data_IF_011534020410
#
_entry.id   IF_011534020410
#
_cell.length_a   1.000
_cell.length_b   1.000
_cell.length_c   1.000
_cell.angle_alpha   90.00
_cell.angle_beta   90.00
_cell.angle_gamma   90.00
#
_symmetry.space_group_name_H-M   'P 1'
#
loop_
_entity.id
_entity.type
_entity.pdbx_description
1 polymer ?
#
# COMPACT_ATOMS: atom_id res chain seq x y z
N UNK A 1 0.99 49.45 -25.51
CA UNK A 1 0.23 48.65 -23.86
C UNK A 1 0.88 47.19 -23.53
N UNK A 2 1.18 46.70 -22.92
CA UNK A 2 1.83 45.21 -22.86
C UNK A 2 0.54 44.91 -21.62
N UNK A 3 -0.05 43.97 -22.14
CA UNK A 3 -0.52 42.79 -21.47
C UNK A 3 -0.09 41.92 -20.79
N UNK A 4 0.31 42.14 -19.79
CA UNK A 4 0.98 40.71 -18.57
C UNK A 4 -0.29 39.71 -18.73
N UNK A 5 -0.51 38.71 -19.05
CA UNK A 5 -1.26 37.44 -19.06
C UNK A 5 -0.82 37.30 -17.58
N UNK A 6 -1.30 37.31 -16.61
CA UNK A 6 -1.27 36.99 -15.12
C UNK A 6 -2.01 35.08 -15.64
N UNK A 7 -1.10 34.26 -15.84
CA UNK A 7 -1.49 32.81 -15.79
C UNK A 7 -1.69 32.51 -13.85
N UNK A 8 -2.91 32.45 -13.55
CA UNK A 8 -3.27 32.14 -12.26
C UNK A 8 -2.33 30.62 -12.16
N UNK A 9 -1.47 30.33 -11.69
CA UNK A 9 -1.17 29.19 -11.02
C UNK A 9 -2.25 28.25 -10.45
N UNK A 10 -3.05 27.58 -10.89
CA UNK A 10 -3.71 26.90 -10.48
C UNK A 10 -2.90 25.71 -9.64
N UNK A 11 -2.85 25.55 -8.75
CA UNK A 11 -2.21 23.98 -7.70
C UNK A 11 -1.93 22.65 -8.02
N UNK A 12 -1.32 22.68 -8.74
CA UNK A 12 -1.00 21.24 -9.26
C UNK A 12 -1.59 20.10 -8.18
N UNK A 13 -2.50 19.14 -8.23
CA UNK A 13 -2.54 18.41 -7.13
C UNK A 13 -1.92 17.30 -7.40
N UNK A 14 -0.52 17.44 -6.39
CA UNK A 14 0.14 15.85 -6.95
C UNK A 14 -0.69 14.35 -6.90
N UNK A 15 -0.45 13.57 -7.49
CA UNK A 15 -1.40 12.25 -8.01
C UNK A 15 -0.26 11.20 -7.60
N UNK A 16 -0.70 9.74 -7.32
CA UNK A 16 0.10 8.42 -7.76
C UNK A 16 1.05 8.28 -8.94
N UNK A 17 0.90 9.11 -10.09
CA UNK A 17 1.65 9.26 -11.02
C UNK A 17 2.46 10.57 -11.37
N UNK A 18 3.00 11.73 -10.17
CA UNK A 18 3.44 12.08 -9.62
C UNK A 18 4.83 12.49 -9.98
N UNK A 19 5.44 11.42 -9.20
CA UNK A 19 6.69 11.60 -9.07
C UNK A 19 7.43 10.32 -9.34
N UNK A 20 8.67 10.84 -9.88
CA UNK A 20 9.48 9.34 -10.32
C UNK A 20 10.62 8.81 -9.35
N UNK A 21 10.86 9.72 -8.32
CA UNK A 21 11.91 9.81 -7.07
C UNK A 21 11.30 9.91 -5.86
N UNK A 22 12.15 9.89 -4.35
CA UNK A 22 12.27 10.16 -3.41
C UNK A 22 13.38 10.21 -2.96
N UNK A 23 13.87 11.14 -2.02
CA UNK A 23 14.70 11.54 -1.41
C UNK A 23 13.77 11.36 0.04
N UNK A 24 14.55 10.41 1.04
CA UNK A 24 14.00 10.41 2.53
C UNK A 24 15.44 10.49 3.27
N UNK A 25 14.49 11.49 4.02
CA UNK A 25 16.11 11.39 5.44
C UNK A 25 15.70 11.20 6.64
N UNK A 26 16.35 10.69 7.81
CA UNK A 26 16.04 10.20 8.85
C UNK A 26 16.19 8.38 8.59
N UNK A 27 16.19 8.32 7.31
CA UNK A 27 15.32 6.48 7.42
C UNK A 27 17.18 5.87 7.71
N UNK A 28 18.36 5.89 7.29
CA UNK A 28 19.39 5.60 7.04
C UNK A 28 20.88 5.96 8.21
N UNK A 29 21.36 5.04 8.30
CA UNK A 29 22.86 6.02 8.67
C UNK A 29 24.15 5.29 8.59
N UNK A 30 25.16 5.84 8.41
CA UNK A 30 26.18 4.99 8.12
C UNK A 30 26.63 5.40 9.67
N UNK A 31 28.02 4.13 10.11
CA UNK A 31 28.54 4.47 11.64
C UNK A 31 28.43 5.86 12.46
N UNK A 32 28.94 6.48 11.31
CA UNK A 32 29.33 7.63 12.15
C UNK A 32 28.05 9.05 11.53
N UNK A 33 27.40 8.81 10.47
CA UNK A 33 27.21 10.06 9.58
C UNK A 33 25.54 9.57 9.30
N UNK A 34 24.61 10.53 9.35
CA UNK A 34 22.73 10.25 8.95
C UNK A 34 22.79 10.02 7.61
N UNK A 35 22.48 9.44 6.94
CA UNK A 35 22.29 8.92 5.56
C UNK A 35 21.19 9.56 4.78
N UNK A 36 21.27 10.09 2.92
CA UNK A 36 20.04 10.79 2.56
C UNK A 36 19.87 9.75 1.61
N UNK A 37 19.07 9.02 1.75
CA UNK A 37 18.78 7.79 0.34
C UNK A 37 17.70 8.34 -0.98
N UNK A 38 18.15 8.08 -2.01
CA UNK A 38 17.37 8.72 -2.88
C UNK A 38 16.73 7.19 -3.76
N UNK A 39 15.69 7.26 -3.42
CA UNK A 39 14.71 5.94 -4.09
C UNK A 39 14.14 6.49 -5.65
N UNK A 40 13.98 4.95 -6.29
CA UNK A 40 13.62 5.38 -7.63
C UNK A 40 12.29 4.70 -7.03
N UNK A 41 11.08 5.49 -8.33
CA UNK A 41 9.87 4.71 -8.38
C UNK A 41 9.88 3.26 -8.92
N UNK A 42 9.19 2.13 -8.80
CA UNK A 42 9.19 1.01 -8.76
C UNK A 42 8.05 0.78 -9.04
N UNK A 43 7.98 -0.30 -10.18
CA UNK A 43 6.56 -0.80 -10.73
C UNK A 43 5.93 -1.65 -9.48
N UNK A 44 4.71 -1.73 -8.96
CA UNK A 44 3.50 -2.31 -8.50
C UNK A 44 4.01 -3.92 -8.77
N UNK A 45 3.11 -4.63 -7.72
CA UNK A 45 2.83 -6.29 -8.11
C UNK A 45 1.78 -6.50 -7.92
N UNK A 46 1.18 -6.59 -9.42
CA UNK A 46 -0.41 -7.44 -9.51
C UNK A 46 -0.82 -8.66 -8.98
N UNK A 47 -2.07 -8.71 -8.39
CA UNK A 47 -2.43 -9.62 -7.46
C UNK A 47 -3.68 -10.65 -8.76
N UNK A 48 -3.20 -11.88 -8.51
CA UNK A 48 -4.14 -12.97 -9.30
C UNK A 48 -5.50 -12.32 -9.09
N UNK A 49 -6.97 -12.82 -10.09
CA UNK A 49 -8.10 -12.45 -9.73
C UNK A 49 -8.39 -13.84 -8.54
N UNK A 50 -9.25 -13.82 -7.70
CA UNK A 50 -10.07 -14.28 -7.31
C UNK A 50 -11.21 -15.00 -7.30
N UNK A 51 -11.40 -15.78 -8.21
CA UNK A 51 -12.70 -16.72 -8.11
C UNK A 51 -13.33 -17.75 -7.55
N UNK A 52 -14.64 -17.55 -7.57
CA UNK A 52 -15.08 -18.76 -6.81
C UNK A 52 -15.89 -20.17 -7.86
N UNK A 53 -16.45 -19.61 -9.33
CA UNK A 53 -16.06 -20.42 -10.13
C UNK A 53 -15.75 -19.83 -10.96
N UNK A 54 -14.54 -20.52 -12.12
CA UNK A 54 -14.22 -19.74 -13.19
C UNK A 54 -14.96 -19.34 -14.45
N UNK A 55 -14.91 -18.63 -14.65
CA UNK A 55 -15.61 -17.50 -15.47
C UNK A 55 -14.44 -17.16 -16.90
N UNK A 56 -14.38 -17.77 -17.87
CA UNK A 56 -13.16 -16.82 -18.25
C UNK A 56 -14.01 -15.29 -19.09
N UNK A 57 -12.59 -14.47 -18.57
CA UNK A 57 -13.01 -13.27 -19.13
C UNK A 57 -11.82 -12.91 -20.14
N UNK A 58 -12.44 -11.90 -21.39
CA UNK A 58 -11.64 -10.88 -22.17
C UNK A 58 -10.42 -10.15 -21.35
N UNK A 59 -9.27 -9.96 -21.78
CA UNK A 59 -7.98 -9.49 -20.96
C UNK A 59 -8.72 -7.87 -20.70
N UNK A 60 -8.34 -8.25 -19.14
CA UNK A 60 -8.80 -6.68 -18.18
C UNK A 60 -7.53 -6.25 -18.40
N UNK A 61 -7.27 -5.01 -19.42
CA UNK A 61 -6.75 -3.70 -19.09
C UNK A 61 -6.03 -2.94 -17.70
N UNK A 62 -7.08 -2.73 -17.01
CA UNK A 62 -7.39 -2.50 -15.86
C UNK A 62 -6.89 -2.99 -14.63
N UNK A 63 -5.88 -4.29 -15.15
CA UNK A 63 -5.60 -5.12 -14.28
C UNK A 63 -3.56 -4.83 -14.16
N UNK A 64 -3.37 -4.15 -15.45
CA UNK A 64 -2.19 -4.07 -15.60
C UNK A 64 -1.74 -2.93 -13.93
N UNK A 65 -0.30 -3.19 -13.80
CA UNK A 65 0.04 -1.71 -12.60
C UNK A 65 0.22 -0.79 -13.69
N UNK A 66 0.39 0.53 -13.15
CA UNK A 66 0.26 1.83 -13.53
C UNK A 66 2.10 1.70 -14.46
N UNK A 67 1.54 2.49 -15.50
CA UNK A 67 3.17 2.90 -16.10
C UNK A 67 3.96 3.78 -15.25
N UNK A 68 5.47 3.60 -14.98
CA UNK A 68 6.14 4.23 -14.40
C UNK A 68 5.74 5.82 -15.36
N UNK A 69 6.29 7.26 -14.01
CA UNK A 69 6.04 8.47 -14.68
C UNK A 69 7.19 8.66 -15.67
N UNK A 70 7.19 9.21 -16.83
CA UNK A 70 8.54 9.28 -17.21
C UNK A 70 8.60 10.45 -16.61
N UNK A 71 10.11 11.09 -16.69
CA UNK A 71 10.58 12.44 -16.02
C UNK A 71 9.36 13.00 -15.24
N UNK A 72 9.03 12.42 -13.84
CA UNK A 72 8.28 12.84 -13.01
C UNK A 72 8.79 13.44 -12.06
N UNK A 73 8.17 14.42 -11.28
CA UNK A 73 9.06 14.94 -10.17
C UNK A 73 9.96 14.12 -8.72
N UNK A 74 10.53 14.66 -8.46
CA UNK A 74 11.31 14.65 -7.38
C UNK A 74 10.45 14.97 -6.23
N UNK A 75 10.41 14.07 -5.21
CA UNK A 75 9.74 14.18 -3.80
C UNK A 75 10.89 14.17 -2.55
N UNK A 76 11.01 15.16 -1.93
CA UNK A 76 12.31 15.27 -0.70
C UNK A 76 11.28 14.77 0.42
N UNK A 77 11.38 14.37 1.23
CA UNK A 77 10.74 14.21 2.85
C UNK A 77 12.11 13.70 4.26
N UNK A 78 11.33 14.74 4.94
CA UNK A 78 12.09 14.55 6.31
C UNK A 78 10.99 13.36 6.98
N UNK A 79 11.54 12.05 7.33
CA UNK A 79 10.82 10.95 8.42
C UNK A 79 10.98 12.16 10.16
N UNK A 80 9.59 12.13 10.54
CA UNK A 80 9.75 12.31 12.04
C UNK A 80 9.12 11.41 12.90
N UNK A 81 7.83 11.39 13.54
CA UNK A 81 7.84 10.30 14.26
C UNK A 81 7.45 8.71 13.83
N UNK A 82 7.41 7.98 14.88
CA UNK A 82 7.02 6.98 14.94
C UNK A 82 5.31 6.76 14.65
N UNK A 83 4.77 6.10 13.58
CA UNK A 83 3.40 6.29 13.81
C UNK A 83 2.58 4.56 14.46
N UNK A 84 3.27 3.88 14.02
CA UNK A 84 3.06 2.16 14.05
C UNK A 84 4.25 1.58 13.42
N UNK A 85 4.22 0.02 13.96
CA UNK A 85 4.70 -1.43 13.77
C UNK A 85 3.88 -2.24 13.64
N UNK A 86 3.81 -2.97 12.61
CA UNK A 86 3.27 -4.14 12.16
C UNK A 86 4.18 -5.01 12.29
N UNK A 87 3.82 -6.34 11.74
CA UNK A 87 4.36 -7.91 10.94
C UNK A 87 5.15 -7.12 10.25
N UNK A 88 4.85 -6.71 8.93
CA UNK A 88 5.28 -6.56 7.80
C UNK A 88 6.39 -5.07 7.55
N UNK A 89 6.45 -4.44 8.34
CA UNK A 89 7.01 -3.17 8.40
C UNK A 89 6.33 -2.36 9.56
N UNK A 90 6.55 -0.79 9.41
CA UNK A 90 6.98 0.46 9.93
C UNK A 90 6.09 1.46 9.18
N UNK A 91 5.66 1.75 10.33
CA UNK A 91 4.78 3.50 9.69
C UNK A 91 5.45 4.85 10.02
N UNK A 92 5.92 5.84 9.49
CA UNK A 92 6.39 7.22 9.88
C UNK A 92 6.05 8.14 9.50
N UNK A 93 5.77 9.35 10.12
CA UNK A 93 5.13 11.03 10.06
C UNK A 93 6.43 11.25 8.86
N UNK A 94 5.88 11.59 7.57
CA UNK A 94 7.05 12.49 7.00
C UNK A 94 6.61 13.68 6.56
N UNK A 95 7.21 14.71 6.37
CA UNK A 95 7.47 16.24 6.34
C UNK A 95 8.15 16.32 5.15
N UNK A 96 6.85 17.35 3.80
CA UNK A 96 8.14 17.65 2.63
C UNK A 96 9.13 18.78 3.12
N UNK A 97 10.23 18.68 2.25
CA UNK A 97 10.70 19.55 2.20
C UNK A 97 11.87 19.88 1.19
N UNK A 98 12.65 20.65 1.27
CA UNK A 98 13.03 21.31 -0.14
C UNK A 98 12.16 22.14 -0.82
N UNK A 99 12.13 21.55 -2.51
CA UNK A 99 10.96 22.19 -3.07
C UNK A 99 9.97 21.15 -3.17
N UNK A 100 9.95 20.46 -2.76
CA UNK A 100 8.26 19.62 -2.32
C UNK A 100 7.83 20.63 -1.68
N UNK A 101 7.83 21.58 -0.53
CA UNK A 101 7.15 22.07 -0.04
C UNK A 101 6.19 23.18 -0.63
N UNK A 102 6.50 23.37 -1.85
CA UNK A 102 5.52 24.01 -3.08
C UNK A 102 4.76 23.03 -4.02
N UNK A 103 4.43 22.09 -3.18
CA UNK A 103 3.67 21.17 -4.08
C UNK A 103 2.71 21.23 -2.71
N UNK A 104 1.13 21.20 -3.51
CA UNK A 104 0.18 20.93 -2.60
C UNK A 104 -0.13 19.51 -2.28
N UNK A 105 0.38 19.42 -0.95
CA UNK A 105 0.61 18.34 -0.53
C UNK A 105 -0.28 17.87 0.71
N UNK A 106 -1.07 17.04 1.39
CA UNK A 106 -1.57 16.51 2.40
C UNK A 106 -0.03 15.96 3.44
N UNK A 107 -0.69 15.84 4.62
CA UNK A 107 0.14 15.61 5.44
C UNK A 107 0.44 13.99 5.02
N UNK A 108 1.51 13.53 5.32
CA UNK A 108 2.43 12.58 4.53
C UNK A 108 2.71 11.42 6.04
N UNK A 109 2.78 10.17 5.33
CA UNK A 109 3.18 9.13 6.03
C UNK A 109 3.95 8.07 5.02
N UNK A 110 5.23 7.72 5.84
CA UNK A 110 5.61 6.73 5.00
C UNK A 110 5.79 5.16 5.82
N UNK A 111 5.43 4.01 4.57
CA UNK A 111 5.71 2.55 5.36
C UNK A 111 6.52 1.90 4.95
N UNK A 112 7.19 1.86 5.56
CA UNK A 112 8.72 1.21 5.31
C UNK A 112 8.58 -0.33 5.34
N UNK A 113 9.40 -0.77 4.35
CA UNK A 113 8.91 -2.65 4.87
C UNK A 113 10.06 -3.22 5.25
N UNK A 114 10.30 -4.30 6.04
CA UNK A 114 11.31 -5.17 6.61
C UNK A 114 11.61 -5.99 5.82
N UNK A 115 12.65 -6.54 5.55
CA UNK A 115 13.38 -6.94 4.60
C UNK A 115 12.92 -7.64 3.51
N UNK A 116 12.31 -9.02 4.21
CA UNK A 116 11.66 -9.96 3.79
C UNK A 116 10.22 -10.19 2.83
N UNK A 117 9.93 -8.62 3.15
CA UNK A 117 8.45 -8.53 2.55
C UNK A 117 7.99 -7.30 1.54
N UNK A 118 9.49 -6.70 0.51
CA UNK A 118 9.32 -5.98 -0.35
C UNK A 118 8.17 -6.64 -1.60
N UNK A 119 7.95 -7.66 -1.41
CA UNK A 119 6.97 -8.03 -3.04
C UNK A 119 5.47 -8.01 -1.92
N UNK A 120 5.26 -7.95 -0.82
CA UNK A 120 3.72 -7.70 0.24
C UNK A 120 3.91 -6.33 -0.56
N UNK A 121 4.42 -5.33 -0.38
CA UNK A 121 4.40 -3.73 -0.28
C UNK A 121 4.12 -3.39 -1.91
N UNK A 122 4.76 -4.14 -2.46
CA UNK A 122 4.71 -4.19 -4.24
C UNK A 122 3.37 -4.61 -4.35
N UNK A 123 2.54 -5.28 -3.62
CA UNK A 123 1.29 -6.22 -4.14
C UNK A 123 0.25 -4.47 -3.51
N UNK A 124 0.44 -4.37 -2.11
CA UNK A 124 -0.26 -3.48 -1.22
C UNK A 124 -0.46 -2.36 -2.50
N UNK A 125 0.44 -1.52 -2.66
CA UNK A 125 0.81 -0.76 -3.94
C UNK A 125 -0.38 -0.56 -4.85
N UNK A 126 -0.20 -2.45 -5.54
CA UNK A 126 -0.59 -2.33 -6.60
C UNK A 126 -2.51 -1.74 -6.38
N UNK A 127 -2.79 -2.62 -5.35
CA UNK A 127 -4.13 -1.77 -4.61
C UNK A 127 -4.51 -0.57 -4.47
N UNK A 128 -3.04 0.25 -4.00
CA UNK A 128 -3.31 1.55 -4.01
C UNK A 128 -3.82 2.26 -5.80
N UNK A 129 -2.81 1.43 -6.74
CA UNK A 129 -3.07 1.79 -7.97
C UNK A 129 -4.44 1.83 -8.53
N UNK A 130 -5.28 0.10 -7.84
CA UNK A 130 -6.25 0.28 -8.45
C UNK A 130 -7.53 1.23 -8.32
N UNK A 131 -7.47 2.01 -6.65
CA UNK A 131 -7.92 2.53 -5.58
C UNK A 131 -7.90 4.03 -6.80
N UNK A 132 -6.67 4.67 -6.90
CA UNK A 132 -6.63 5.73 -7.57
C UNK A 132 -6.98 5.88 -9.02
N UNK A 133 -7.12 4.50 -9.99
CA UNK A 133 -7.78 4.29 -10.85
C UNK A 133 -9.63 5.25 -10.67
N UNK A 134 -10.22 4.52 -9.53
CA UNK A 134 -11.55 5.12 -8.87
C UNK A 134 -12.11 6.08 -8.50
N UNK A 135 -12.95 7.00 -8.87
CA UNK A 135 -12.89 8.67 -9.06
C UNK A 135 -13.91 8.50 -7.28
N UNK A 136 -14.36 7.53 -6.47
CA UNK A 136 -15.15 7.29 -5.35
C UNK A 136 -14.13 6.35 -4.29
N UNK A 137 -12.33 6.40 -5.01
CA UNK A 137 -11.82 5.63 -3.85
C UNK A 137 -10.70 6.09 -2.82
N UNK A 138 -9.99 6.83 -3.83
CA UNK A 138 -8.71 7.45 -3.27
C UNK A 138 -9.13 9.09 -2.77
N UNK A 139 -8.61 8.94 -1.54
CA UNK A 139 -8.84 9.85 -1.07
C UNK A 139 -10.40 10.27 -0.13
N UNK A 140 -10.96 9.34 -0.32
CA UNK A 140 -12.68 9.24 -0.24
C UNK A 140 -12.63 8.01 1.05
N UNK A 141 -12.65 7.05 0.40
CA UNK A 141 -12.40 5.44 1.11
C UNK A 141 -11.16 4.98 1.72
N UNK A 142 -9.83 5.61 0.95
CA UNK A 142 -8.62 5.27 1.38
C UNK A 142 -7.77 6.40 1.50
N UNK A 143 -6.82 6.44 2.46
CA UNK A 143 -5.81 7.46 2.13
C UNK A 143 -5.25 7.84 0.10
N UNK A 144 -5.20 8.58 -0.06
CA UNK A 144 -3.93 8.91 -1.48
C UNK A 144 -2.87 8.22 -1.66
N UNK A 145 -2.26 8.48 -2.80
CA UNK A 145 -1.08 7.41 -2.48
C UNK A 145 0.27 7.99 -3.62
N UNK A 146 1.15 8.07 -2.91
CA UNK A 146 1.56 9.15 -3.68
C UNK A 146 3.00 8.20 -4.47
N UNK A 147 3.43 6.87 -4.02
CA UNK A 147 4.15 6.09 -4.86
C UNK A 147 4.52 5.02 -3.96
N UNK A 148 5.55 3.56 -4.51
CA UNK A 148 6.03 3.01 -4.25
C UNK A 148 6.95 2.59 -4.75
N UNK A 149 8.23 3.11 -3.93
CA UNK A 149 9.72 3.18 -3.77
C UNK A 149 10.68 2.31 -3.56
N UNK A 150 11.99 1.96 -4.61
CA UNK A 150 12.85 1.17 -3.65
C UNK A 150 14.63 1.31 -4.24
N UNK A 151 15.03 1.16 -3.28
CA UNK A 151 16.52 1.50 -3.61
C UNK A 151 17.29 -0.02 -3.10
N UNK A 152 18.21 -0.33 -3.47
CA UNK A 152 19.30 -1.43 -3.48
C UNK A 152 19.88 -1.04 -1.96
N UNK A 153 20.50 -1.28 -0.97
CA UNK A 153 21.23 -0.93 0.36
C UNK A 153 22.43 -0.86 -0.19
N UNK A 154 23.25 -1.46 -1.03
CA UNK A 154 24.38 -0.95 -1.44
C UNK A 154 24.82 0.04 -2.03
N UNK A 155 23.25 0.65 -2.78
CA UNK A 155 23.50 1.74 -4.00
C UNK A 155 23.46 3.18 -2.97
N UNK A 156 22.86 3.01 -1.41
CA UNK A 156 22.70 4.03 -0.28
C UNK A 156 24.38 4.38 0.41
N UNK A 157 24.27 5.62 0.35
CA UNK A 157 25.70 5.76 1.17
C UNK A 157 25.20 7.13 1.75
N UNK A 158 26.29 7.51 2.87
CA UNK A 158 26.54 8.91 3.65
C UNK A 158 26.93 10.10 2.58
N UNK A 159 26.63 11.33 3.69
CA UNK A 159 26.92 12.22 3.02
C UNK A 159 28.60 12.33 2.38
N UNK A 160 29.07 11.59 3.32
CA UNK A 160 30.92 11.32 3.02
C UNK A 160 30.92 10.25 1.59
N UNK A 161 29.85 9.72 1.25
CA UNK A 161 30.65 8.51 0.50
C UNK A 161 30.75 7.91 0.91
N UNK A 162 30.39 7.36 2.05
CA UNK A 162 30.48 6.17 2.78
C UNK A 162 29.21 4.78 3.21
N UNK A 163 29.10 3.62 2.48
CA UNK A 163 28.18 2.48 2.63
C UNK A 163 26.88 2.77 3.80
N UNK A 164 25.77 3.14 3.88
CA UNK A 164 24.67 2.59 4.75
C UNK A 164 24.89 1.72 5.26
N UNK A 165 25.10 1.66 6.71
CA UNK A 165 25.05 0.35 7.52
C UNK A 165 24.38 0.14 8.51
N UNK A 166 23.09 1.18 8.70
CA UNK A 166 22.09 1.01 9.55
C UNK A 166 20.84 1.82 8.75
N UNK A 167 19.85 0.82 8.84
CA UNK A 167 18.62 1.75 8.47
C UNK A 167 17.37 1.03 9.99
N UNK A 168 17.14 2.64 9.91
CA UNK A 168 16.16 2.37 11.33
C UNK A 168 15.33 0.87 11.82
N UNK A 169 14.35 1.19 10.65
CA UNK A 169 13.50 -0.10 11.25
C UNK A 169 13.76 -1.09 10.99
N UNK A 170 15.42 -1.66 10.78
CA UNK A 170 15.84 -2.66 10.56
C UNK A 170 16.57 -3.25 11.81
N UNK A 171 17.08 -2.17 12.86
CA UNK A 171 18.14 -2.51 13.69
C UNK A 171 17.83 -3.59 15.01
N UNK A 172 16.71 -3.75 15.19
CA UNK A 172 15.65 -4.95 15.87
C UNK A 172 15.54 -5.51 15.51
N UNK A 173 15.55 -6.03 14.63
CA UNK A 173 15.18 -7.38 13.10
C UNK A 173 16.22 -7.96 13.22
N UNK A 174 15.99 -9.34 14.05
CA UNK A 174 16.59 -10.56 13.52
C UNK A 174 16.54 -10.89 12.34
N UNK A 175 17.43 -10.77 11.11
CA UNK A 175 16.99 -11.16 9.79
C UNK A 175 17.44 -12.86 10.40
N UNK A 176 17.00 -13.23 10.93
CA UNK A 176 17.35 -15.09 11.06
C UNK A 176 17.92 -15.51 9.76
N UNK A 177 19.42 -15.61 9.90
CA UNK A 177 20.18 -16.13 8.37
C UNK A 177 19.40 -17.19 7.97
N UNK A 178 18.60 -16.96 6.45
CA UNK A 178 18.01 -17.86 5.74
C UNK A 178 19.15 -19.15 5.77
N UNK A 179 19.97 -19.96 6.89
CA UNK A 179 20.73 -21.13 6.21
C UNK A 179 19.68 -21.82 5.53
N UNK A 180 20.45 -22.22 4.42
CA UNK A 180 20.41 -23.02 3.90
C UNK A 180 20.52 -24.26 4.42
N UNK A 181 19.91 -24.92 5.07
CA UNK A 181 19.74 -26.15 6.22
C UNK A 181 19.06 -27.08 5.03
N UNK A 182 20.16 -27.73 3.79
CA UNK A 182 20.06 -28.89 3.58
C UNK A 182 19.09 -29.94 4.57
N UNK A 183 17.82 -30.70 3.88
CA UNK A 183 17.19 -31.73 4.28
C UNK A 183 16.34 -31.66 5.30
N UNK A 184 15.22 -31.70 5.05
CA UNK A 184 14.44 -31.58 6.31
C UNK A 184 13.61 -31.10 7.19
N UNK A 185 13.36 -29.76 6.88
CA UNK A 185 11.74 -29.26 7.63
C UNK A 185 10.64 -28.91 7.09
N UNK A 186 9.84 -30.23 7.02
CA UNK A 186 8.18 -29.71 7.01
C UNK A 186 8.15 -28.66 8.43
N UNK A 187 7.72 -27.59 8.08
CA UNK A 187 7.62 -26.91 9.00
C UNK A 187 7.65 -25.50 9.53
N UNK A 188 6.46 -24.18 9.02
CA UNK A 188 6.76 -23.10 9.09
C UNK A 188 7.52 -21.78 8.71
N UNK A 189 8.88 -21.96 8.43
CA UNK A 189 9.60 -20.66 8.31
C UNK A 189 9.07 -20.18 6.91
N UNK A 190 9.32 -20.95 5.70
CA UNK A 190 9.28 -20.73 4.19
C UNK A 190 7.75 -20.17 4.23
N UNK A 191 6.91 -19.91 4.61
CA UNK A 191 5.53 -19.24 4.34
C UNK A 191 5.00 -17.72 4.80
N UNK A 192 6.22 -17.27 5.74
CA UNK A 192 6.02 -16.06 6.35
C UNK A 192 5.89 -14.98 5.36
N UNK A 193 6.46 -15.07 3.83
CA UNK A 193 6.46 -14.34 3.07
C UNK A 193 5.60 -14.12 1.83
N UNK A 194 4.40 -15.77 1.65
CA UNK A 194 3.53 -15.55 0.80
C UNK A 194 2.46 -14.77 1.11
N UNK A 195 2.11 -14.08 -0.45
CA UNK A 195 0.98 -14.13 -1.00
C UNK A 195 -0.12 -14.85 -0.57
N UNK A 196 -1.67 -14.01 -0.88
CA UNK A 196 -2.77 -14.94 -0.96
C UNK A 196 -3.01 -15.96 -1.58
N UNK A 197 -2.36 -15.67 -2.71
CA UNK A 197 -2.74 -16.02 -3.81
C UNK A 197 -1.55 -17.20 -4.24
N UNK A 198 -0.06 -17.49 -3.41
CA UNK A 198 0.95 -17.91 -3.72
C UNK A 198 0.65 -19.73 -2.98
N UNK A 199 -0.39 -19.92 -2.37
CA UNK A 199 -0.02 -21.17 -2.07
C UNK A 199 -0.84 -22.51 -3.36
N UNK A 200 -0.24 -22.92 -3.88
CA UNK A 200 -0.16 -23.69 -5.00
C UNK A 200 -1.55 -24.33 -5.23
N UNK A 201 -2.17 -24.82 -3.84
CA UNK A 201 -3.97 -25.59 -3.83
C UNK A 201 -4.68 -24.87 -4.13
N UNK A 202 -4.26 -23.06 -3.61
CA UNK A 202 -5.45 -22.15 -3.96
C UNK A 202 -5.57 -21.86 -5.52
N UNK A 203 -4.92 -22.34 -6.43
CA UNK A 203 -4.68 -22.03 -8.14
C UNK A 203 -5.74 -22.33 -8.36
N UNK A 204 -7.00 -22.95 -7.87
CA UNK A 204 -8.22 -23.27 -8.69
C UNK A 204 -8.72 -22.11 -8.50
N UNK A 205 -8.61 -20.88 -7.27
CA UNK A 205 -9.24 -20.01 -6.27
C UNK A 205 -8.23 -18.69 -6.79
N UNK A 206 -7.03 -18.87 -7.64
CA UNK A 206 -6.62 -17.35 -8.38
C UNK A 206 -6.52 -18.06 -9.74
N UNK A 207 -6.38 -16.76 -10.32
CA UNK A 207 -6.70 -16.41 -11.90
C UNK A 207 -5.78 -15.90 -12.72
N UNK A 208 -4.19 -15.98 -13.17
CA UNK A 208 -3.92 -15.21 -13.39
C UNK A 208 -4.27 -14.91 -14.87
N UNK A 209 -5.18 -14.94 -15.66
CA UNK A 209 -5.71 -14.46 -16.63
C UNK A 209 -5.09 -14.35 -17.84
N UNK A 210 -4.29 -13.38 -17.62
CA UNK A 210 -4.13 -12.63 -18.70
C UNK A 210 -2.10 -12.10 -18.08
N UNK A 211 -1.45 -12.95 -17.24
CA UNK A 211 -0.10 -13.15 -16.88
C UNK A 211 0.58 -11.77 -16.65
N UNK A 212 -0.21 -10.90 -15.76
CA UNK A 212 0.00 -10.25 -15.03
C UNK A 212 0.80 -9.80 -13.95
N UNK A 213 0.58 -10.87 -13.03
CA UNK A 213 1.04 -12.08 -12.13
C UNK A 213 2.25 -12.46 -12.51
N UNK A 214 2.29 -13.59 -12.96
CA UNK A 214 3.36 -14.12 -13.89
C UNK A 214 4.30 -13.66 -14.54
N UNK A 215 4.19 -12.62 -15.35
CA UNK A 215 5.43 -11.42 -16.14
C UNK A 215 5.46 -10.23 -15.07
N UNK A 216 5.55 -10.13 -14.01
CA UNK A 216 5.97 -9.08 -13.17
C UNK A 216 7.09 -9.55 -12.51
N UNK A 217 8.51 -9.11 -12.16
CA UNK A 217 9.76 -9.04 -11.26
C UNK A 217 9.68 -9.63 -10.23
N UNK A 218 8.32 -9.02 -9.57
CA UNK A 218 8.16 -9.47 -8.15
C UNK A 218 7.39 -10.87 -7.73
N UNK A 219 7.12 -11.33 -9.12
CA UNK A 219 6.69 -13.25 -9.20
C UNK A 219 7.75 -14.15 -8.52
N UNK A 220 9.29 -13.41 -9.02
CA UNK A 220 9.95 -13.81 -8.81
C UNK A 220 11.57 -13.86 -7.97
N UNK A 221 10.57 -12.59 -7.29
CA UNK A 221 11.84 -11.83 -6.35
C UNK A 221 11.76 -12.11 -4.95
N UNK A 222 12.98 -12.66 -4.81
CA UNK A 222 13.33 -13.24 -3.16
C UNK A 222 14.36 -12.29 -2.47
N UNK A 223 14.06 -11.95 -1.42
CA UNK A 223 14.76 -11.15 -0.32
C UNK A 223 16.09 -11.52 -0.46
N UNK A 224 16.73 -10.20 -0.07
CA UNK A 224 18.47 -10.77 -0.57
C UNK A 224 19.40 -10.64 0.98
N UNK A 225 19.64 -11.48 1.54
CA UNK A 225 20.60 -10.92 2.83
C UNK A 225 21.79 -9.71 2.69
N UNK A 226 22.37 -10.44 1.23
CA UNK A 226 23.39 -9.93 1.13
C UNK A 226 23.55 -8.30 0.12
N UNK A 227 21.82 -8.41 -0.57
CA UNK A 227 21.89 -7.10 -0.96
C UNK A 227 20.54 -6.81 -0.88
N UNK A 228 19.84 -5.86 0.59
CA UNK A 228 18.61 -5.94 1.15
C UNK A 228 17.87 -5.30 0.43
N UNK A 229 16.59 -4.87 -0.19
CA UNK A 229 15.85 -3.99 -1.00
C UNK A 229 15.22 -2.83 0.23
N UNK A 230 15.51 -1.80 0.18
CA UNK A 230 14.53 -0.72 0.59
C UNK A 230 13.37 -0.48 0.03
N UNK A 231 11.88 -0.95 0.73
CA UNK A 231 11.40 -0.87 0.19
C UNK A 231 10.06 -0.03 0.97
N UNK A 232 9.38 1.08 0.09
CA UNK A 232 8.95 2.44 0.49
C UNK A 232 7.13 2.55 0.18
N UNK A 233 6.52 3.03 0.48
CA UNK A 233 5.08 3.20 -0.21
C UNK A 233 4.69 4.76 0.90
N UNK A 234 4.39 5.60 -0.26
CA UNK A 234 4.21 6.99 0.54
C UNK A 234 2.47 7.43 0.58
N UNK A 235 2.07 7.35 1.45
CA UNK A 235 0.74 7.81 1.56
C UNK A 235 0.48 9.22 2.40
N UNK A 236 -0.83 9.38 2.32
CA UNK A 236 -1.42 10.64 2.98
C UNK A 236 -1.53 10.09 4.53
N UNK A 237 -1.10 10.78 5.31
CA UNK A 237 -1.24 11.02 6.69
C UNK A 237 -2.79 10.94 7.18
N UNK A 238 -3.25 9.96 7.92
CA UNK A 238 -4.50 9.79 8.49
C UNK A 238 -4.29 10.17 10.13
N UNK A 239 -5.92 10.33 10.55
CA UNK A 239 -6.39 10.72 12.07
C UNK A 239 -5.89 9.34 12.73
N UNK A 240 -6.29 8.81 13.60
CA UNK A 240 -6.19 7.72 14.95
C UNK A 240 -7.19 6.49 14.19
N UNK A 241 -6.19 5.50 14.75
CA UNK A 241 -7.33 3.97 14.43
C UNK A 241 -8.58 3.85 14.91
N UNK A 242 -10.00 3.77 14.92
CA UNK A 242 -10.48 3.51 15.23
C UNK A 242 -10.60 2.60 16.22
N UNK A 243 -11.65 3.50 17.14
CA UNK A 243 -11.57 2.56 18.97
C UNK A 243 -12.96 2.66 19.09
N UNK A 244 -13.73 2.07 19.33
CA UNK A 244 -15.35 1.99 19.66
C UNK A 244 -15.88 2.94 20.86
N UNK A 245 -16.58 3.85 20.75
CA UNK A 245 -16.91 5.20 21.63
C UNK A 245 -18.23 4.37 21.96
N UNK A 246 -18.19 4.07 22.96
CA UNK A 246 -19.67 3.51 23.18
C UNK A 246 -20.96 3.92 23.45
N UNK A 247 -21.23 5.11 22.93
CA UNK A 247 -22.32 5.96 22.70
C UNK A 247 -22.46 6.27 21.26
N UNK A 248 -21.93 5.97 20.33
CA UNK A 248 -21.90 6.62 19.09
C UNK A 248 -21.56 4.82 18.13
N UNK A 249 -21.15 3.71 18.97
CA UNK A 249 -20.55 2.95 17.72
C UNK A 249 -21.69 2.50 16.96
N UNK A 250 -22.72 2.27 16.89
CA UNK A 250 -24.11 1.93 15.88
C UNK A 250 -23.43 2.67 14.86
N UNK A 251 -23.39 4.02 14.62
CA UNK A 251 -23.58 5.24 13.44
C UNK A 251 -22.29 4.90 12.77
N UNK A 252 -20.97 4.81 13.81
CA UNK A 252 -19.39 4.99 13.08
C UNK A 252 -19.37 3.39 12.61
N UNK A 253 -20.07 2.19 12.79
CA UNK A 253 -20.10 0.74 12.00
C UNK A 253 -20.79 1.15 10.67
N UNK A 254 -21.92 1.64 10.95
CA UNK A 254 -22.48 2.17 9.44
C UNK A 254 -22.03 3.08 8.58
N UNK A 255 -21.09 3.63 8.88
CA UNK A 255 -20.18 4.45 8.17
C UNK A 255 -19.27 3.36 7.54
N UNK A 256 -18.78 2.76 8.49
CA UNK A 256 -17.09 2.00 8.51
C UNK A 256 -18.26 0.82 7.13
N UNK A 257 -19.10 0.09 7.29
CA UNK A 257 -19.86 -0.46 6.43
C UNK A 257 -19.85 0.06 5.03
N UNK A 258 -20.38 1.20 4.82
CA UNK A 258 -20.55 1.83 3.75
C UNK A 258 -19.19 1.96 3.09
N UNK A 259 -18.28 2.14 3.91
CA UNK A 259 -16.93 2.56 3.37
C UNK A 259 -16.53 1.15 2.34
N UNK A 260 -16.85 0.29 3.21
CA UNK A 260 -16.34 -1.61 2.74
C UNK A 260 -17.47 -1.76 1.78
N UNK A 261 -18.51 -1.44 1.66
CA UNK A 261 -19.54 -1.47 0.88
C UNK A 261 -19.08 -0.98 -0.83
N UNK A 262 -18.73 0.19 -0.78
CA UNK A 262 -17.38 1.21 -1.95
C UNK A 262 -16.89 0.12 -2.73
N UNK A 263 -15.63 -0.01 -0.91
CA UNK A 263 -14.18 -1.32 -1.90
C UNK A 263 -15.03 -2.15 -2.23
N UNK A 264 -16.22 -2.93 -2.08
CA UNK A 264 -16.34 -3.80 -2.38
C UNK A 264 -17.11 -3.98 -4.23
N UNK A 265 -17.90 -3.04 -4.09
CA UNK A 265 -18.32 -2.06 -5.33
C UNK A 265 -17.07 -2.47 -6.75
N UNK A 266 -16.23 -2.09 -6.12
CA UNK A 266 -14.92 -2.59 -7.39
C UNK A 266 -14.16 -3.79 -7.02
N UNK A 267 -14.78 -4.36 -6.62
CA UNK A 267 -14.29 -6.07 -6.60
C UNK A 267 -12.79 -6.12 -5.66
N UNK A 268 -12.54 -5.30 -4.81
CA UNK A 268 -11.72 -5.05 -4.16
C UNK A 268 -11.86 -6.22 -2.26
N UNK A 269 -11.59 -7.22 -2.34
CA UNK A 269 -11.65 -7.61 -0.94
C UNK A 269 -10.13 -7.24 -0.46
N UNK A 270 -10.87 -7.05 1.26
CA UNK A 270 -9.19 -6.29 2.04
C UNK A 270 -8.66 -7.14 2.80
N UNK A 271 -9.51 -8.36 3.13
CA UNK A 271 -9.50 -9.93 4.07
C UNK A 271 -9.13 -9.47 5.23
N UNK A 272 -8.42 -8.21 5.82
CA UNK A 272 -8.14 -7.75 7.07
C UNK A 272 -8.77 -6.89 7.41
N UNK A 273 -10.01 -7.20 7.81
CA UNK A 273 -10.78 -5.76 8.37
C UNK A 273 -10.93 -5.44 9.86
N UNK A 274 -9.97 -5.78 10.37
CA UNK A 274 -9.72 -5.46 11.65
C UNK A 274 -9.85 -3.88 12.27
N UNK A 275 -10.13 -3.66 13.16
CA UNK A 275 -10.28 -2.38 13.76
C UNK A 275 -9.04 -1.34 13.39
N UNK A 276 -7.63 -2.32 13.52
CA UNK A 276 -6.41 -1.67 13.46
C UNK A 276 -6.55 -1.22 11.91
N UNK A 277 -7.03 -1.31 11.10
CA UNK A 277 -6.70 -1.15 9.69
C UNK A 277 -8.00 -0.01 8.92
N UNK A 278 -8.87 0.21 10.32
CA UNK A 278 -9.74 1.24 10.17
C UNK A 278 -8.90 3.03 10.93
N UNK A 279 -9.05 3.99 10.07
CA UNK A 279 -8.44 4.88 10.97
C UNK A 279 -9.02 6.26 10.30
N UNK A 280 -9.04 7.45 11.10
CA UNK A 280 -10.11 8.61 10.90
C UNK A 280 -9.60 9.29 9.60
N UNK A 281 -10.51 9.83 9.43
CA UNK A 281 -10.31 10.57 7.96
C UNK A 281 -9.97 12.22 8.29
N UNK A 282 -8.88 12.55 7.56
CA UNK A 282 -8.33 14.14 8.11
C UNK A 282 -9.07 14.88 7.07
N UNK A 283 -9.80 14.55 6.15
CA UNK A 283 -10.58 15.70 5.35
C UNK A 283 -12.04 15.38 4.87
N UNK A 284 -13.00 16.24 4.95
CA UNK A 284 -14.39 16.31 4.39
C UNK A 284 -14.98 15.71 3.24
N UNK A 285 -13.85 15.40 2.49
CA UNK A 285 -13.72 14.90 0.86
C UNK A 285 -15.57 14.02 1.04
N UNK A 286 -16.52 14.46 0.06
CA UNK A 286 -17.80 13.97 0.02
C UNK A 286 -17.87 12.40 -1.04
N UNK A 287 -18.05 11.59 -0.48
CA UNK A 287 -18.30 10.39 -1.23
C UNK A 287 -19.89 10.79 -2.28
N UNK A 288 -19.64 10.33 -3.66
CA UNK A 288 -20.21 10.57 -4.60
C UNK A 288 -21.56 9.28 -4.65
N UNK A 289 -21.24 8.20 -3.61
CA UNK A 289 -22.66 6.77 -3.65
C UNK A 289 -22.84 7.63 -2.14
N UNK A 290 -22.50 8.29 -1.58
CA UNK A 290 -23.52 8.03 -0.09
C UNK A 290 -23.75 9.44 0.28
N UNK A 291 -23.49 10.65 -0.69
CA UNK A 291 -23.34 11.98 -0.76
C UNK A 291 -22.73 12.71 0.85
N UNK A 292 -22.09 12.33 1.34
CA UNK A 292 -21.46 12.55 2.81
C UNK A 292 -19.68 12.31 2.45
N UNK A 293 -19.40 12.90 3.27
CA UNK A 293 -17.96 12.46 3.98
C UNK A 293 -17.60 11.51 4.86
N UNK A 294 -17.11 10.27 4.59
CA UNK A 294 -16.88 8.97 5.57
C UNK A 294 -15.91 9.72 6.06
N UNK A 295 -16.27 8.95 7.42
CA UNK A 295 -14.91 9.44 8.76
C UNK A 295 -14.08 8.74 9.00
N UNK A 296 -14.48 7.72 8.24
CA UNK A 296 -12.72 6.52 8.55
C UNK A 296 -12.53 6.32 7.10
N UNK A 297 -11.39 5.39 7.00
CA UNK A 297 -11.13 5.04 5.59
C UNK A 297 -10.13 3.84 5.88
N UNK A 298 -9.92 3.33 4.96
CA UNK A 298 -9.73 1.91 4.68
C UNK A 298 -7.90 1.94 5.00
N UNK A 299 -7.14 0.90 5.39
CA UNK A 299 -5.87 1.16 4.71
C UNK A 299 -5.30 -0.57 5.08
N UNK A 300 -4.02 -0.74 4.69
CA UNK A 300 -3.19 -1.96 4.73
C UNK A 300 -3.82 -2.94 3.83
N UNK A 301 -3.51 -2.84 2.73
CA UNK A 301 -4.14 -3.68 1.53
C UNK A 301 -2.84 -5.24 1.13
N UNK A 302 -2.39 -5.24 2.25
CA UNK A 302 -0.88 -6.30 1.88
C UNK A 302 -1.52 -7.78 1.80
N UNK A 303 -3.21 -8.00 2.25
CA UNK A 303 -3.85 -9.22 2.49
C UNK A 303 -4.35 -9.41 1.31
N UNK A 304 -4.86 -8.40 0.36
CA UNK A 304 -6.33 -7.95 -0.29
C UNK A 304 -6.06 -9.04 -1.64
N UNK A 305 -7.32 -9.16 -2.08
CA UNK A 305 -7.65 -9.57 -3.07
C UNK A 305 -8.27 -8.91 -4.36
N UNK A 306 -8.24 -9.20 -5.42
CA UNK A 306 -9.57 -8.25 -6.48
C UNK A 306 -9.87 -9.40 -7.35
N UNK A 307 -11.51 -9.09 -7.05
CA UNK A 307 -12.48 -10.19 -8.02
C UNK A 307 -12.71 -9.14 -9.41
N UNK A 308 -13.60 -10.13 -9.69
CA UNK A 308 -13.90 -8.99 -11.31
C UNK A 308 -15.63 -9.15 -11.18
N UNK A 309 -16.14 -8.13 -10.51
CA UNK A 309 -17.34 -8.10 -10.61
C UNK A 309 -18.18 -7.61 -11.47
N UNK A 310 -18.80 -8.76 -11.90
CA UNK A 310 -19.46 -9.01 -12.98
C UNK A 310 -21.13 -10.42 -13.53
N UNK A 311 -21.90 -10.04 -14.12
CA UNK A 311 -23.01 -10.66 -13.64
C UNK A 311 -23.33 -12.07 -13.83
N UNK A 312 -22.15 -12.66 -14.54
CA UNK A 312 -21.94 -13.79 -15.02
C UNK A 312 -20.83 -14.67 -14.01
N UNK A 313 -20.35 -13.57 -13.00
CA UNK A 313 -19.72 -14.01 -11.64
C UNK A 313 -20.42 -13.75 -10.15
N UNK A 314 -21.81 -13.89 -10.55
CA UNK A 314 -22.39 -13.16 -8.99
C UNK A 314 -22.23 -14.01 -7.77
N UNK A 315 -21.40 -14.71 -6.94
CA UNK A 315 -20.88 -15.86 -6.46
C UNK A 315 -19.75 -14.57 -5.95
N UNK A 316 -18.49 -14.32 -6.64
CA UNK A 316 -17.46 -13.37 -6.58
C UNK A 316 -17.75 -11.87 -6.22
N UNK A 317 -19.24 -11.25 -7.01
CA UNK A 317 -19.55 -9.96 -6.47
C UNK A 317 -20.51 -10.09 -5.19
N UNK A 318 -21.01 -11.52 -4.91
CA UNK A 318 -21.80 -11.36 -3.62
C UNK A 318 -20.31 -11.26 -2.32
N UNK A 319 -18.85 -11.97 -2.64
CA UNK A 319 -18.01 -12.11 -1.83
C UNK A 319 -17.77 -10.60 -2.04
N UNK A 320 -17.23 -10.14 -2.40
CA UNK A 320 -16.55 -8.46 -2.77
C UNK A 320 -18.10 -7.58 -2.07
N UNK A 321 -18.93 -7.76 -2.23
CA UNK A 321 -19.49 -6.42 -1.87
C UNK A 321 -20.97 -6.66 -0.28
N UNK A 322 -20.94 -8.01 -0.17
CA UNK A 322 -21.73 -8.32 0.37
C UNK A 322 -21.15 -8.77 1.91
N UNK A 323 -20.33 -10.30 1.23
CA UNK A 323 -19.68 -10.67 2.72
C UNK A 323 -18.57 -10.01 3.38
N UNK A 324 -17.82 -9.43 3.20
CA UNK A 324 -16.71 -8.18 3.59
C UNK A 324 -17.62 -7.62 4.90
N UNK A 325 -18.68 -7.34 4.30
CA UNK A 325 -19.51 -6.12 5.23
C UNK A 325 -20.02 -6.71 6.51
N UNK A 326 -20.43 -7.86 6.22
CA UNK A 326 -20.77 -8.70 7.55
C UNK A 326 -19.84 -8.70 8.38
N UNK A 327 -18.64 -8.59 7.85
CA UNK A 327 -17.77 -8.75 9.31
C UNK A 327 -17.96 -8.25 10.44
N UNK A 328 -18.07 -6.25 9.56
CA UNK A 328 -17.76 -5.10 10.68
C UNK A 328 -19.09 -5.04 11.95
N UNK A 329 -17.96 -5.36 12.74
CA UNK A 329 -18.67 -5.13 14.50
C UNK A 329 -18.52 -6.94 15.07
N UNK A 330 -18.24 -7.76 14.31
CA UNK A 330 -18.16 -9.26 14.67
C UNK A 330 -17.35 -9.14 15.31
N UNK A 331 -16.59 -10.39 16.12
CA UNK A 331 -15.50 -10.66 16.96
C UNK A 331 -14.13 -10.72 16.06
N UNK A 332 -14.31 -11.30 14.92
CA UNK A 332 -13.33 -10.89 14.12
C UNK A 332 -12.68 -9.32 14.02
N UNK A 333 -13.75 -8.64 13.08
CA UNK A 333 -13.27 -6.93 13.33
C UNK A 333 -12.98 -6.74 14.47
N UNK A 334 -13.14 -7.04 15.81
CA UNK A 334 -12.55 -6.64 17.32
C UNK A 334 -11.44 -7.88 17.54
N UNK A 335 -10.89 -8.52 16.82
CA UNK A 335 -10.13 -9.51 16.76
C UNK A 335 -9.97 -10.05 17.74
N UNK A 336 -11.24 -10.38 18.27
CA UNK A 336 -11.91 -11.78 19.25
C UNK A 336 -11.93 -12.87 18.68
N UNK A 337 -10.27 -13.53 18.70
CA UNK A 337 -10.47 -14.88 18.41
C UNK A 337 -11.37 -15.96 19.47
#
# INVERSE_FOLDING_TARGET
MSSEDHHQNVPVHASISTFSSLTLHGLCSSDENPAEITLSRSQSFPASRIVWKYVPLPRIESWAPLSLPNDGAHLELELTDSISEGRVGLAYSAQPIGNSVELDLPDLCVKVMKPRYGRTLAREAWFYEQLALEANCEGVITPRCFGFFTVSLKDCFDVKGQPVSHVEPWENITIKSLQTDSDDAEGSDYRDWWLPDDPPWLGKYFKDDDGWKSGSPWNEWRPSPSDPLICVLVLERLGNVYFAPKDQEKDELNDIRDVVRDLGSIGILHRDLRYSNIVRATNDVVCPNHQRAHRWRLIDFDAAAKAFVTPEAPIDARLAIISQVQVIGTGYFWGWN
#
